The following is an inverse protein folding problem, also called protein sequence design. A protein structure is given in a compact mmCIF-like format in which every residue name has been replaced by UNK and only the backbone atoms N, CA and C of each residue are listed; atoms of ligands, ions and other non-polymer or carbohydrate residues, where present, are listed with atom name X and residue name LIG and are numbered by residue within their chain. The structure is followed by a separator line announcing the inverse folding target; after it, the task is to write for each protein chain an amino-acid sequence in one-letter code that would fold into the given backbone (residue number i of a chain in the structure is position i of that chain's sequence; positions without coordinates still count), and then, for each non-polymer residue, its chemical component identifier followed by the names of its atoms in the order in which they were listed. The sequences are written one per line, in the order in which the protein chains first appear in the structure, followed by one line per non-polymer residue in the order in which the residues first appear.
data_IF_578820785575
#
_entry.id   IF_578820785575
#
_cell.length_a   1.000
_cell.length_b   1.000
_cell.length_c   1.000
_cell.angle_alpha   90.00
_cell.angle_beta   90.00
_cell.angle_gamma   90.00
#
_symmetry.space_group_name_H-M   'P 1'
#
loop_
_entity.id
_entity.type
_entity.pdbx_description
1 polymer ?
#
# COMPACT_ATOMS: atom_id res chain seq x y z
N UNK A 1 -1.02 9.10 21.30
CA UNK A 1 -0.42 9.27 19.83
C UNK A 1 -2.44 9.19 19.40
N UNK A 2 -2.12 9.64 18.20
CA UNK A 2 -3.49 9.56 17.39
C UNK A 2 -3.17 8.42 16.27
N UNK A 3 -3.91 7.62 16.12
CA UNK A 3 -4.01 6.11 15.47
C UNK A 3 -4.71 6.19 14.19
N UNK A 4 -4.45 5.56 13.51
CA UNK A 4 -5.00 5.54 12.09
C UNK A 4 -5.18 4.03 11.52
N UNK A 5 -6.04 3.81 10.57
CA UNK A 5 -5.55 2.29 10.12
C UNK A 5 -5.26 2.67 8.99
N UNK A 6 -4.43 1.39 8.94
CA UNK A 6 -3.26 1.00 7.49
C UNK A 6 -3.63 -0.03 6.93
N UNK A 7 -3.46 0.09 5.59
CA UNK A 7 -4.24 -0.76 4.16
C UNK A 7 -2.55 -1.45 3.72
N UNK A 8 -2.49 -2.48 4.44
CA UNK A 8 -1.32 -3.34 3.46
C UNK A 8 -1.66 -4.35 2.55
N UNK A 9 -2.13 -4.21 1.45
CA UNK A 9 -1.94 -4.92 -0.05
C UNK A 9 -0.95 -6.38 0.24
N UNK A 10 -1.98 -7.37 -0.62
CA UNK A 10 -0.79 -8.36 -0.77
C UNK A 10 -1.11 -8.91 -1.56
N UNK A 11 -0.21 -10.52 -2.25
CA UNK A 11 -0.88 -11.14 -3.15
C UNK A 11 -1.80 -12.15 -2.62
N UNK A 12 -3.12 -12.29 -3.13
CA UNK A 12 -4.43 -13.11 -2.75
C UNK A 12 -3.77 -14.52 -2.60
N UNK A 13 -4.01 -15.09 -1.13
CA UNK A 13 -4.01 -16.20 -0.08
C UNK A 13 -2.65 -16.33 0.38
N UNK A 14 -1.87 -14.74 0.11
CA UNK A 14 -0.80 -14.58 1.56
C UNK A 14 -1.26 -13.68 2.76
N UNK A 15 -2.64 -13.43 2.79
CA UNK A 15 -3.40 -12.74 4.06
C UNK A 15 -2.70 -13.71 5.07
N UNK A 16 -2.60 -14.38 5.31
CA UNK A 16 -2.59 -15.17 6.82
C UNK A 16 -1.13 -14.61 6.97
N UNK A 17 -0.02 -15.16 6.00
CA UNK A 17 1.29 -14.51 6.59
C UNK A 17 1.38 -13.18 6.70
N UNK A 18 1.02 -12.11 5.99
CA UNK A 18 1.09 -10.73 6.24
C UNK A 18 0.01 -10.50 7.92
N UNK A 19 -1.01 -10.88 7.62
CA UNK A 19 -1.44 -11.29 9.54
C UNK A 19 -0.68 -11.05 10.33
N UNK A 20 0.52 -12.17 10.41
CA UNK A 20 1.24 -12.53 10.61
C UNK A 20 1.94 -11.76 11.16
N UNK A 21 2.89 -11.20 9.97
CA UNK A 21 4.11 -10.46 10.49
C UNK A 21 3.29 -9.20 11.10
N UNK A 22 2.36 -8.69 10.77
CA UNK A 22 1.35 -7.46 11.23
C UNK A 22 1.84 -7.96 12.83
N UNK A 23 0.93 -8.88 13.37
CA UNK A 23 0.88 -9.33 14.88
C UNK A 23 2.11 -9.73 15.45
N UNK A 24 2.91 -9.58 14.79
CA UNK A 24 4.65 -9.55 15.20
C UNK A 24 5.27 -8.65 15.30
N UNK A 25 4.72 -7.58 14.71
CA UNK A 25 5.50 -6.19 14.98
C UNK A 25 4.37 -5.30 16.40
N UNK A 26 3.74 -6.31 17.06
CA UNK A 26 2.55 -5.82 17.71
C UNK A 26 1.42 -4.98 17.69
N UNK A 27 1.21 -4.62 16.23
CA UNK A 27 -0.33 -3.92 15.65
C UNK A 27 -1.41 -4.43 15.92
N UNK A 28 -2.39 -4.35 16.45
CA UNK A 28 -4.40 -4.94 15.95
C UNK A 28 -4.71 -5.23 14.78
N UNK A 29 -4.86 -6.22 14.16
CA UNK A 29 -5.96 -5.81 12.91
C UNK A 29 -7.21 -5.72 13.08
N UNK A 30 -7.67 -4.82 12.21
CA UNK A 30 -8.69 -4.71 12.21
C UNK A 30 -9.93 -5.22 10.94
N UNK A 31 -9.02 -5.48 10.24
CA UNK A 31 -9.96 -6.23 8.75
C UNK A 31 -9.04 -7.55 7.94
N UNK A 32 -9.37 -7.93 7.70
CA UNK A 32 -8.90 -9.14 6.77
C UNK A 32 -9.76 -9.58 5.22
N UNK A 33 -9.18 -8.90 4.64
CA UNK A 33 -9.97 -9.38 2.96
C UNK A 33 -8.84 -9.74 1.93
N UNK A 34 -9.68 -10.30 0.70
CA UNK A 34 -8.52 -11.02 -0.24
C UNK A 34 -7.92 -9.84 -0.83
N UNK A 35 -6.86 -10.11 -0.53
CA UNK A 35 -5.93 -9.45 -1.20
C UNK A 35 -5.39 -8.07 -0.40
N UNK A 36 -5.83 -7.81 0.82
CA UNK A 36 -5.41 -6.82 1.53
C UNK A 36 -5.42 -7.29 3.38
N UNK A 37 -4.70 -6.38 4.03
CA UNK A 37 -4.82 -6.23 5.54
C UNK A 37 -4.95 -4.98 6.09
N UNK A 38 -5.98 -5.14 7.42
CA UNK A 38 -6.29 -3.65 7.69
C UNK A 38 -5.68 -3.73 9.06
N UNK A 39 -4.99 -3.10 9.43
CA UNK A 39 -4.38 -2.56 10.77
C UNK A 39 -4.43 -1.53 11.42
N UNK A 40 -4.14 -1.27 12.84
CA UNK A 40 -4.62 0.08 13.66
C UNK A 40 -3.13 0.31 13.85
N UNK A 41 -2.35 1.31 13.62
CA UNK A 41 -1.77 2.03 14.12
C UNK A 41 -1.10 3.48 14.38
N UNK A 42 -0.15 4.40 15.03
CA UNK A 42 0.16 5.31 14.94
C UNK A 42 0.92 5.93 13.94
N UNK A 43 1.73 7.03 14.07
CA UNK A 43 3.12 7.00 13.09
C UNK A 43 4.21 6.30 13.03
N UNK A 44 4.78 5.94 14.10
CA UNK A 44 5.60 4.68 14.48
C UNK A 44 5.23 3.73 13.59
N UNK A 45 4.06 2.74 13.67
CA UNK A 45 4.05 1.58 12.69
C UNK A 45 3.62 1.85 11.42
N UNK A 46 3.59 3.11 10.93
CA UNK A 46 3.79 3.91 9.09
C UNK A 46 5.16 3.20 9.00
N UNK A 47 6.25 3.93 9.51
CA UNK A 47 7.80 4.14 9.31
C UNK A 47 7.73 2.13 9.51
N UNK A 48 7.25 0.97 11.01
CA UNK A 48 7.83 -0.30 11.39
C UNK A 48 7.30 -0.85 10.26
N UNK A 49 6.08 -0.62 9.16
CA UNK A 49 5.30 -1.49 8.34
C UNK A 49 6.40 -1.28 6.95
N UNK A 50 6.53 -0.24 6.61
CA UNK A 50 7.43 0.16 5.58
C UNK A 50 8.60 -0.55 5.85
N UNK A 51 9.40 -0.64 6.97
CA UNK A 51 10.94 -1.14 7.13
C UNK A 51 10.93 -3.03 7.33
N UNK A 52 9.62 -3.32 8.45
CA UNK A 52 9.96 -4.51 8.58
C UNK A 52 8.78 -5.63 7.75
N UNK A 53 7.94 -5.06 6.92
CA UNK A 53 6.88 -5.63 6.74
C UNK A 53 7.65 -6.58 5.22
N UNK A 54 7.42 -8.01 5.19
CA UNK A 54 8.05 -8.34 3.65
C UNK A 54 6.75 -8.75 2.96
N UNK A 55 5.85 -9.08 2.96
CA UNK A 55 4.89 -9.82 2.29
C UNK A 55 4.08 -8.59 1.71
N UNK A 56 4.00 -7.24 1.94
CA UNK A 56 3.21 -6.49 1.42
C UNK A 56 4.32 -5.60 -0.12
N UNK A 57 3.39 -5.08 -0.54
CA UNK A 57 3.82 -4.34 -1.72
C UNK A 57 4.02 -2.31 -1.63
N UNK A 58 2.95 -2.34 -0.32
CA UNK A 58 3.02 -1.02 0.00
C UNK A 58 2.11 -0.66 1.12
N UNK A 59 2.19 0.44 2.04
CA UNK A 59 1.46 0.90 3.26
C UNK A 59 0.95 1.74 2.75
N UNK A 60 -0.60 1.68 2.95
CA UNK A 60 -1.57 3.15 2.55
C UNK A 60 -2.26 3.80 3.81
N UNK A 61 -2.48 4.86 4.19
CA UNK A 61 -3.12 5.18 5.27
C UNK A 61 -4.46 5.34 4.66
N UNK A 62 -5.14 4.97 5.28
CA UNK A 62 -6.91 4.79 5.19
C UNK A 62 -7.22 5.71 5.04
N UNK A 63 -8.02 6.46 4.33
CA UNK A 63 -8.40 7.49 3.95
C UNK A 63 -10.24 7.87 4.71
N UNK A 64 -10.85 6.54 3.66
CA UNK A 64 -12.11 6.67 3.62
C UNK A 64 -12.49 5.29 2.89
N UNK A 65 -13.74 4.59 3.23
CA UNK A 65 -14.86 4.05 2.64
C UNK A 65 -16.17 4.26 2.10
N UNK A 66 -15.56 4.39 1.12
CA UNK A 66 -17.15 5.01 0.23
C UNK A 66 -17.61 3.88 -1.18
N UNK A 67 -19.03 3.86 -0.91
CA UNK A 67 -20.16 3.32 -1.81
C UNK A 67 -20.08 4.29 -2.87
N UNK A 68 -20.23 4.59 -3.95
CA UNK A 68 -20.58 5.07 -5.56
C UNK A 68 -20.62 4.27 -6.29
N UNK A 69 -22.08 4.60 -6.92
CA UNK A 69 -22.76 3.58 -8.30
C UNK A 69 -22.34 4.07 -9.39
N UNK A 70 -22.61 5.81 -9.38
CA UNK A 70 -22.17 6.88 -9.90
C UNK A 70 -20.84 7.95 -9.74
N UNK A 71 -20.61 8.44 -10.89
CA UNK A 71 -19.50 9.40 -11.16
C UNK A 71 -19.64 10.42 -10.36
N UNK A 72 -20.94 11.14 -10.55
CA UNK A 72 -21.76 12.19 -9.31
C UNK A 72 -21.19 11.83 -7.64
N UNK A 73 -22.15 10.82 -7.59
CA UNK A 73 -21.68 9.89 -6.47
C UNK A 73 -20.42 10.06 -5.59
N UNK A 74 -19.30 9.59 -6.79
CA UNK A 74 -18.05 9.48 -6.29
C UNK A 74 -17.74 10.89 -6.22
N UNK A 75 -17.65 11.66 -6.63
CA UNK A 75 -17.49 12.94 -6.88
C UNK A 75 -17.95 14.10 -5.75
N UNK A 76 -19.22 13.51 -4.73
CA UNK A 76 -19.65 14.59 -3.83
C UNK A 76 -19.38 13.58 -2.80
N UNK A 77 -19.07 12.35 -2.68
CA UNK A 77 -18.38 11.50 -0.99
C UNK A 77 -17.13 11.40 -0.76
N UNK A 78 -16.03 12.25 -2.45
CA UNK A 78 -14.93 12.48 -2.36
C UNK A 78 -14.49 13.49 -2.04
N UNK A 79 -15.70 14.42 -2.25
CA UNK A 79 -15.47 16.32 -1.75
C UNK A 79 -15.41 16.46 -0.53
N UNK A 80 -16.71 15.21 0.42
CA UNK A 80 -17.02 15.50 1.53
C UNK A 80 -16.24 15.37 2.76
N UNK A 81 -14.87 14.17 2.10
CA UNK A 81 -14.04 13.89 3.19
C UNK A 81 -13.12 15.41 3.29
N UNK A 82 -11.94 15.04 4.75
CA UNK A 82 -12.00 15.84 4.95
C UNK A 82 -9.80 15.94 4.48
N UNK A 83 -9.99 16.25 3.63
CA UNK A 83 -8.49 15.94 3.23
C UNK A 83 -7.43 17.22 3.18
N UNK A 84 -7.84 18.54 3.86
CA UNK A 84 -6.90 18.87 4.40
C UNK A 84 -6.59 18.23 5.85
N UNK A 85 -6.85 17.70 6.23
CA UNK A 85 -6.36 16.80 7.71
C UNK A 85 -5.15 15.80 7.34
N UNK A 86 -5.27 15.69 5.57
CA UNK A 86 -3.68 14.85 4.93
C UNK A 86 -2.83 15.53 4.04
N UNK A 87 -3.59 16.79 3.58
CA UNK A 87 -2.52 17.55 2.37
C UNK A 87 -2.46 18.66 2.94
N UNK A 88 -1.65 19.54 2.96
CA UNK A 88 -1.38 20.59 3.52
C UNK A 88 -1.30 21.34 2.26
N UNK A 89 -1.44 22.87 2.37
CA UNK A 89 -1.64 24.09 1.22
C UNK A 89 -1.12 23.83 0.22
N UNK A 90 0.53 23.61 0.28
CA UNK A 90 2.03 23.19 -0.21
C UNK A 90 1.97 21.73 -0.92
N UNK A 91 1.66 21.00 -0.64
CA UNK A 91 1.34 19.14 -0.51
C UNK A 91 0.78 19.13 -1.88
N UNK A 92 2.34 18.28 -2.92
CA UNK A 92 1.64 17.53 -4.05
C UNK A 92 0.95 16.43 -4.04
N UNK A 93 -0.22 16.62 -4.64
CA UNK A 93 -1.35 14.96 -4.40
C UNK A 93 -1.73 15.03 -5.97
N UNK A 94 -2.07 13.78 -6.13
CA UNK A 94 -2.17 13.17 -7.42
C UNK A 94 -3.21 11.56 -7.35
N UNK A 95 -4.35 11.05 -8.11
CA UNK A 95 -4.49 10.49 -7.62
C UNK A 95 -3.99 9.33 -8.88
N UNK A 96 -2.61 8.38 -7.90
CA UNK A 96 -1.71 7.63 -8.76
C UNK A 96 -1.96 6.36 -9.01
N UNK A 97 -3.25 5.67 -8.72
CA UNK A 97 -3.78 4.74 -9.42
C UNK A 97 -5.51 4.29 -8.73
N UNK A 98 -6.13 4.05 -9.84
CA UNK A 98 -7.48 3.48 -9.23
C UNK A 98 -7.53 1.55 -9.94
N UNK A 99 -8.05 0.66 -9.29
CA UNK A 99 -8.56 -0.46 -9.86
C UNK A 99 -9.97 -0.36 -9.72
N UNK A 100 -10.73 -1.44 -10.46
CA UNK A 100 -12.38 -1.72 -10.42
C UNK A 100 -12.49 -2.83 -10.28
N UNK A 101 -13.10 -3.68 -9.82
CA UNK A 101 -13.57 -4.86 -9.80
C UNK A 101 -15.13 -4.48 -9.15
N UNK A 102 -15.51 -5.29 -9.95
CA UNK A 102 -17.16 -5.86 -10.21
C UNK A 102 -17.95 -4.91 -9.41
N UNK A 103 -17.69 -3.43 -10.28
CA UNK A 103 -18.53 -2.19 -9.91
C UNK A 103 -18.47 -1.42 -11.29
N UNK A 104 -20.16 -0.69 -10.91
CA UNK A 104 -20.51 -0.16 -12.05
C UNK A 104 -19.72 0.94 -12.14
N UNK A 105 -18.68 1.35 -11.35
CA UNK A 105 -17.65 2.50 -12.42
C UNK A 105 -16.27 2.15 -12.79
N UNK A 106 -15.93 1.48 -13.81
CA UNK A 106 -15.12 0.32 -14.40
C UNK A 106 -13.70 0.77 -14.49
N UNK A 107 -14.06 2.54 -15.29
CA UNK A 107 -12.52 2.62 -16.37
C UNK A 107 -11.97 3.60 -14.91
N UNK A 108 -10.64 3.16 -14.36
CA UNK A 108 -9.45 3.81 -13.84
C UNK A 108 -9.28 5.35 -14.16
N UNK A 109 -9.49 5.60 -15.85
CA UNK A 109 -8.53 7.04 -16.28
C UNK A 109 -9.95 8.08 -15.44
N UNK A 110 -11.20 7.64 -15.43
CA UNK A 110 -12.47 8.77 -14.86
C UNK A 110 -12.47 8.68 -13.73
N UNK A 111 -12.33 7.81 -12.63
CA UNK A 111 -12.01 7.95 -11.55
C UNK A 111 -11.06 8.30 -11.08
N UNK A 112 -10.09 8.19 -11.56
CA UNK A 112 -8.51 9.60 -11.40
C UNK A 112 -9.20 10.82 -11.40
N UNK A 113 -9.82 11.40 -12.48
CA UNK A 113 -9.83 12.46 -12.78
C UNK A 113 -10.99 12.65 -11.64
N UNK A 114 -11.85 12.29 -12.08
CA UNK A 114 -13.41 12.77 -11.30
C UNK A 114 -12.77 12.59 -9.47
N UNK A 115 -11.80 12.10 -9.03
CA UNK A 115 -11.38 12.24 -7.75
C UNK A 115 -10.52 13.28 -7.41
N UNK A 116 -9.66 13.47 -8.43
CA UNK A 116 -8.69 14.30 -8.33
C UNK A 116 -9.56 15.93 -8.35
N UNK A 117 -10.31 15.84 -9.12
CA UNK A 117 -11.32 17.09 -9.36
C UNK A 117 -11.82 17.69 -8.21
N UNK A 118 -12.38 16.84 -7.60
CA UNK A 118 -13.21 16.47 -6.26
C UNK A 118 -12.02 16.81 -5.07
N UNK A 119 -10.98 16.61 -5.11
CA UNK A 119 -10.44 16.96 -3.70
C UNK A 119 -9.74 18.13 -4.11
N UNK A 120 -9.64 18.66 -5.37
CA UNK A 120 -9.08 19.76 -5.63
C UNK A 120 -10.34 21.20 -5.26
N UNK A 121 -11.35 20.80 -5.33
CA UNK A 121 -12.39 21.63 -5.26
C UNK A 121 -12.64 21.55 -3.45
N UNK A 122 -12.10 20.42 -2.82
CA UNK A 122 -12.36 21.24 -1.43
C UNK A 122 -11.61 20.98 -0.85
N UNK A 123 -9.93 21.28 -1.30
CA UNK A 123 -8.64 21.74 -0.66
C UNK A 123 -8.49 23.45 -1.16
N UNK A 124 -9.34 23.95 -2.75
CA UNK A 124 -9.57 25.11 -2.70
C UNK A 124 -10.71 26.29 -1.53
N UNK A 125 -11.85 25.22 -1.57
CA UNK A 125 -12.69 25.95 -0.50
C UNK A 125 -12.26 26.23 0.98
N UNK A 126 -11.82 25.43 1.14
CA UNK A 126 -10.88 24.93 2.84
C UNK A 126 -9.59 25.94 2.70
N UNK A 127 -8.31 25.78 1.89
CA UNK A 127 -7.41 27.04 1.93
C UNK A 127 -7.29 28.17 1.07
N UNK A 128 -8.65 28.55 0.33
CA UNK A 128 -8.84 29.85 0.21
C UNK A 128 -8.51 30.18 -1.16
N UNK A 129 -8.00 29.17 -2.02
CA UNK A 129 -6.93 29.19 -2.78
C UNK A 129 -7.47 28.64 -4.39
N UNK A 130 -6.97 29.29 -5.33
CA UNK A 130 -7.53 29.47 -7.00
C UNK A 130 -6.38 28.26 -7.80
N UNK A 131 -5.17 28.47 -6.96
CA UNK A 131 -4.06 27.32 -7.81
C UNK A 131 -3.76 26.67 -6.44
N UNK A 132 -2.80 25.36 -6.58
CA UNK A 132 -1.79 24.96 -5.71
C UNK A 132 -0.43 25.04 -6.63
N UNK A 133 0.62 25.16 -5.79
CA UNK A 133 1.92 25.50 -6.25
C UNK A 133 2.80 24.33 -6.39
N UNK A 134 2.44 23.02 -5.58
CA UNK A 134 2.48 21.38 -5.62
C UNK A 134 3.83 21.25 -5.46
N UNK A 135 4.66 22.15 -4.68
CA UNK A 135 5.98 22.31 -4.27
C UNK A 135 6.03 21.49 -2.69
N UNK A 136 5.72 20.90 -2.06
CA UNK A 136 5.65 20.28 -0.84
C UNK A 136 5.45 19.13 -0.75
N UNK A 137 5.59 18.28 -0.07
CA UNK A 137 5.63 17.33 -0.12
C UNK A 137 4.23 16.20 -0.91
N UNK A 138 4.60 14.90 -0.98
CA UNK A 138 4.09 13.96 -2.14
C UNK A 138 3.06 13.21 -1.50
N UNK A 139 1.90 13.41 -2.02
CA UNK A 139 0.76 12.36 -1.31
C UNK A 139 0.07 11.52 -2.87
N UNK A 140 0.60 11.15 -3.20
CA UNK A 140 -0.30 9.53 -3.94
C UNK A 140 -1.37 9.00 -3.64
N UNK A 141 -2.75 9.11 -3.99
CA UNK A 141 -3.56 8.55 -3.76
C UNK A 141 -3.73 7.16 -3.89
N UNK A 142 -4.21 6.09 -3.66
CA UNK A 142 -4.44 5.21 -4.33
C UNK A 142 -6.16 4.53 -3.92
N UNK A 143 -6.68 3.90 -5.14
CA UNK A 143 -8.44 3.53 -4.47
C UNK A 143 -8.72 2.26 -5.65
N UNK A 144 -9.59 1.68 -4.43
CA UNK A 144 -9.75 0.34 -5.07
C UNK A 144 -11.20 0.01 -4.90
N UNK A 145 -11.86 0.29 -6.12
CA UNK A 145 -13.10 -0.43 -6.31
C UNK A 145 -13.47 -1.76 -6.03
N UNK A 146 -14.36 -2.20 -5.17
CA UNK A 146 -15.11 -3.64 -4.99
C UNK A 146 -16.14 -3.51 -4.78
N UNK A 147 -17.19 -4.21 -5.69
CA UNK A 147 -18.97 -4.19 -5.58
C UNK A 147 -19.57 -2.62 -5.12
N UNK A 148 -18.61 -2.00 -6.23
CA UNK A 148 -19.18 -0.56 -5.23
C UNK A 148 -18.84 0.18 -4.25
N UNK A 149 -17.74 -0.24 -3.57
CA UNK A 149 -17.89 0.37 -2.71
C UNK A 149 -15.85 0.78 -2.86
N UNK A 150 -15.21 2.20 -2.84
CA UNK A 150 -13.92 2.96 -3.02
C UNK A 150 -13.17 2.97 -1.66
N UNK A 151 -12.54 1.78 -1.44
CA UNK A 151 -11.43 1.84 -0.57
C UNK A 151 -10.16 2.86 -0.58
N UNK A 152 -9.76 4.05 -0.32
CA UNK A 152 -9.34 5.35 -0.93
C UNK A 152 -8.26 5.38 0.32
N UNK A 153 -6.94 5.06 0.09
CA UNK A 153 -5.84 5.78 1.01
C UNK A 153 -4.54 6.30 0.18
N UNK A 154 -4.29 6.71 0.79
CA UNK A 154 -2.57 8.08 0.86
C UNK A 154 -1.75 6.33 0.77
N UNK A 155 -0.60 6.56 -0.50
CA UNK A 155 0.26 5.93 -0.01
C UNK A 155 1.65 6.76 0.34
N UNK A 156 2.15 5.69 1.38
CA UNK A 156 3.07 6.09 2.43
C UNK A 156 4.45 5.11 2.00
N UNK A 157 4.72 4.53 0.99
CA UNK A 157 6.14 3.86 0.85
C UNK A 157 6.79 4.07 -0.20
N UNK A 158 6.34 5.16 -1.30
CA UNK A 158 6.76 5.85 -2.21
C UNK A 158 7.49 4.44 -3.10
N UNK A 159 8.52 4.11 -3.26
CA UNK A 159 9.13 3.50 -4.19
C UNK A 159 8.39 2.10 -4.04
N UNK A 160 7.98 1.22 -4.58
CA UNK A 160 7.44 -0.05 -4.09
C UNK A 160 8.12 -1.31 -3.17
N UNK A 161 7.91 -1.77 -2.14
CA UNK A 161 8.21 -2.52 -1.32
C UNK A 161 9.56 -4.01 -1.66
N UNK A 162 8.46 -4.12 -2.74
CA UNK A 162 9.16 -5.09 -3.55
C UNK A 162 10.37 -5.06 -3.70
N UNK A 163 11.07 -3.30 -4.11
CA UNK A 163 12.46 -3.14 -4.09
C UNK A 163 13.18 -2.93 -3.47
N UNK A 164 13.96 -4.17 -2.84
CA UNK A 164 14.74 -4.36 -1.49
C UNK A 164 16.10 -3.06 -1.97
N UNK A 165 16.64 -2.86 -2.87
CA UNK A 165 17.65 -2.40 -3.00
C UNK A 165 18.77 -3.26 -3.10
N UNK A 166 18.75 -4.66 -3.25
CA UNK A 166 19.96 -5.45 -3.63
C UNK A 166 19.88 -5.68 -5.21
N UNK A 167 19.10 -6.00 -6.31
CA UNK A 167 19.05 -6.67 -7.41
C UNK A 167 19.41 -5.00 -7.84
N UNK A 168 20.79 -5.91 -8.45
CA UNK A 168 21.44 -4.77 -9.55
C UNK A 168 21.30 -5.26 -10.49
N UNK A 169 21.01 -6.67 -11.01
CA UNK A 169 21.05 -7.25 -12.71
C UNK A 169 19.52 -7.79 -12.46
N UNK A 170 18.39 -7.65 -13.51
CA UNK A 170 17.38 -7.78 -13.53
C UNK A 170 17.47 -9.00 -14.75
N UNK A 171 16.88 -9.74 -14.58
CA UNK A 171 16.61 -11.08 -15.81
C UNK A 171 15.13 -10.86 -15.97
N UNK A 172 14.78 -11.76 -17.10
CA UNK A 172 13.46 -11.45 -17.73
C UNK A 172 12.16 -12.37 -16.67
N UNK A 173 10.93 -11.38 -16.09
CA UNK A 173 10.42 -11.77 -15.41
C UNK A 173 10.98 -12.32 -14.01
N UNK A 174 11.73 -11.99 -13.56
CA UNK A 174 11.72 -12.61 -12.24
C UNK A 174 10.37 -12.46 -10.85
N UNK A 175 10.72 -13.63 -10.16
CA UNK A 175 9.65 -13.44 -9.26
C UNK A 175 10.02 -12.28 -8.22
N UNK A 176 8.56 -11.38 -7.72
CA UNK A 176 9.19 -10.41 -7.33
C UNK A 176 9.22 -10.79 -5.25
N UNK A 177 9.81 -9.73 -4.89
CA UNK A 177 10.80 -10.57 -3.82
C UNK A 177 9.47 -10.28 -2.33
N UNK A 178 8.40 -9.75 -2.30
CA UNK A 178 7.57 -9.98 -1.58
C UNK A 178 6.86 -11.36 -1.54
N UNK A 179 6.40 -11.51 -2.92
CA UNK A 179 5.87 -12.90 -3.20
C UNK A 179 6.67 -13.96 -2.60
N UNK A 180 8.23 -14.10 -3.19
CA UNK A 180 9.63 -15.10 -2.69
C UNK A 180 9.01 -15.13 -1.32
N UNK A 181 9.55 -13.92 -0.26
CA UNK A 181 9.23 -13.86 0.76
C UNK A 181 7.82 -14.74 1.61
N UNK A 182 7.03 -14.32 1.17
CA UNK A 182 5.95 -14.89 1.91
C UNK A 182 5.55 -16.11 1.43
N UNK A 183 6.20 -16.80 0.23
CA UNK A 183 6.02 -18.14 0.17
C UNK A 183 7.15 -18.94 1.15
N UNK A 184 8.05 -18.56 1.32
CA UNK A 184 9.34 -18.68 2.01
C UNK A 184 8.36 -19.22 3.40
N UNK A 185 7.91 -17.59 4.15
CA UNK A 185 7.03 -18.25 5.54
C UNK A 185 5.98 -18.83 5.06
N UNK A 186 5.29 -19.07 4.38
CA UNK A 186 4.24 -20.23 4.06
C UNK A 186 5.00 -22.12 4.54
N UNK A 187 5.95 -21.71 4.45
CA UNK A 187 7.00 -23.30 4.56
C UNK A 187 7.57 -23.52 5.92
N UNK A 188 7.82 -24.77 6.41
CA UNK A 188 8.70 -24.92 7.98
C UNK A 188 9.59 -24.64 8.16
N UNK A 189 10.64 -23.54 6.79
CA UNK A 189 11.93 -23.72 6.74
C UNK A 189 12.08 -22.27 8.06
N UNK A 190 13.24 -22.60 8.53
CA UNK A 190 13.76 -21.44 9.49
C UNK A 190 15.46 -21.37 9.28
N UNK A 191 15.87 -20.44 9.78
CA UNK A 191 17.43 -20.23 9.79
C UNK A 191 18.36 -21.93 9.89
N UNK A 192 17.64 -22.38 10.53
CA UNK A 192 18.50 -23.75 11.35
C UNK A 192 18.30 -24.81 10.33
N UNK A 193 17.82 -24.86 9.43
CA UNK A 193 17.11 -25.57 8.10
C UNK A 193 18.33 -25.22 6.83
N UNK A 194 18.73 -25.77 6.17
CA UNK A 194 19.47 -25.51 4.65
C UNK A 194 17.89 -25.36 3.54
N UNK A 195 18.40 -24.53 3.14
CA UNK A 195 17.46 -24.62 2.11
C UNK A 195 18.53 -24.18 0.97
N UNK A 196 17.37 -25.25 -0.10
CA UNK A 196 18.03 -25.58 -1.87
C UNK A 196 17.01 -24.98 -2.76
N UNK A 197 17.51 -24.06 -3.41
CA UNK A 197 16.75 -23.45 -4.88
C UNK A 197 17.62 -24.28 -6.12
N UNK A 198 17.19 -25.63 -6.84
CA UNK A 198 17.80 -25.79 -7.85
C UNK A 198 17.42 -24.92 -9.06
N UNK A 199 17.02 -24.07 -8.97
CA UNK A 199 16.19 -23.43 -10.21
C UNK A 199 16.50 -21.97 -10.15
N UNK A 200 17.18 -21.62 -9.14
CA UNK A 200 17.10 -20.64 -8.59
C UNK A 200 16.94 -18.93 -9.28
N UNK A 201 17.31 -18.93 -10.65
CA UNK A 201 16.96 -18.11 -11.82
C UNK A 201 18.01 -17.05 -11.33
N UNK A 202 17.35 -16.01 -10.74
CA UNK A 202 17.87 -14.44 -9.95
C UNK A 202 18.22 -14.30 -8.59
N UNK A 203 18.01 -15.41 -8.39
CA UNK A 203 18.46 -15.91 -6.58
C UNK A 203 17.29 -15.44 -5.87
N UNK A 204 15.87 -15.02 -6.07
CA UNK A 204 15.33 -14.63 -5.20
C UNK A 204 14.84 -14.92 -3.80
N UNK A 205 14.73 -16.61 -3.85
CA UNK A 205 14.57 -17.02 -2.91
C UNK A 205 15.46 -17.08 -2.04
N UNK A 206 16.57 -17.54 -2.18
CA UNK A 206 17.64 -18.10 -1.45
C UNK A 206 18.27 -16.67 -1.01
N UNK A 207 18.05 -15.20 -1.55
CA UNK A 207 18.44 -14.16 -1.53
C UNK A 207 17.50 -13.57 0.05
N UNK A 208 16.18 -13.89 -0.05
CA UNK A 208 15.01 -13.12 0.52
C UNK A 208 15.25 -14.41 2.04
N UNK A 209 15.68 -15.60 1.90
CA UNK A 209 16.07 -16.22 3.15
C UNK A 209 16.83 -16.12 3.58
N UNK A 210 18.30 -15.66 3.09
CA UNK A 210 19.45 -15.06 3.90
C UNK A 210 18.99 -13.80 4.89
N UNK A 211 18.32 -13.00 3.92
CA UNK A 211 17.92 -12.11 4.64
C UNK A 211 17.09 -12.19 5.90
N UNK A 212 15.91 -13.35 6.22
CA UNK A 212 15.11 -13.32 7.16
C UNK A 212 16.23 -14.16 8.48
N UNK A 213 17.07 -15.03 7.79
CA UNK A 213 17.94 -15.70 8.52
C UNK A 213 19.27 -14.65 9.29
N UNK A 214 19.49 -14.08 8.79
CA UNK A 214 20.21 -12.92 9.30
C UNK A 214 19.83 -11.67 10.21
N UNK A 215 17.93 -11.64 9.99
CA UNK A 215 17.18 -10.91 10.90
C UNK A 215 17.85 -9.07 10.02
N UNK A 216 17.57 -9.61 8.39
CA UNK A 216 17.96 -7.95 8.02
C UNK A 216 16.41 -7.54 7.28
N UNK A 217 16.17 -6.41 8.13
CA UNK A 217 14.65 -5.58 7.43
C UNK A 217 14.79 -5.54 5.95
N UNK A 218 13.49 -5.87 5.28
CA UNK A 218 13.64 -5.69 4.05
C UNK A 218 13.98 -4.48 3.49
N UNK A 219 13.59 -3.32 4.45
CA UNK A 219 13.18 -1.87 3.86
C UNK A 219 14.30 -1.34 3.87
N UNK A 220 15.55 -1.44 4.63
CA UNK A 220 17.22 -0.76 5.30
C UNK A 220 17.78 -0.57 4.02
N UNK A 221 17.66 -0.93 2.96
CA UNK A 221 18.31 -0.77 1.15
C UNK A 221 17.41 -0.15 0.63
N UNK A 222 16.63 0.29 0.85
CA UNK A 222 15.57 0.56 -0.03
C UNK A 222 15.64 2.18 -0.13
#
# INVERSE_FOLDING_TARGET
MEKFELIAPCHFGMEAVLKREILDLGYEITKVEDGKVTFEADAQGIADANIFLRSTERILLKVAEVKAETFDELFEKTKALPWENYIPKDGKFWVAKANSVKSKLFSPSDIQSIMKKAIVERLKGVYGVSWFEEDGASFPIRVAFMKDVATIGIDTSGVSLHKRGYRKMTVKAPITETLASALIMLTPWNKDRILVDPFCGSGTFPIEAAMMAADIAPGMNR
#
